data_IF_870876637917
#
_entry.id   IF_870876637917
#
_cell.length_a   1.000
_cell.length_b   1.000
_cell.length_c   1.000
_cell.angle_alpha   90.00
_cell.angle_beta   90.00
_cell.angle_gamma   90.00
#
_symmetry.space_group_name_H-M   'P 1'
#
loop_
_entity.id
_entity.type
_entity.pdbx_description
1 polymer ?
#
# COMPACT_ATOMS: atom_id res chain seq x y z
N UNK A 1 6.04 53.18 -51.15
CA UNK A 1 6.67 51.54 -50.88
C UNK A 1 7.74 51.16 -50.01
N UNK A 2 8.91 51.55 -50.35
CA UNK A 2 10.75 51.59 -49.87
C UNK A 2 10.34 52.17 -47.92
N UNK A 3 9.40 53.56 -47.48
CA UNK A 3 9.58 53.78 -46.02
C UNK A 3 8.40 52.69 -45.58
N UNK A 4 7.56 52.19 -46.14
CA UNK A 4 6.65 51.48 -45.37
C UNK A 4 6.78 50.11 -44.86
N UNK A 5 8.02 49.44 -45.83
CA UNK A 5 8.08 48.57 -45.63
C UNK A 5 9.32 48.43 -44.39
N UNK A 6 10.50 49.30 -44.47
CA UNK A 6 11.45 49.79 -43.76
C UNK A 6 10.76 50.02 -42.09
N UNK A 7 9.54 50.89 -42.15
CA UNK A 7 9.63 51.33 -40.55
C UNK A 7 7.94 50.92 -40.12
N UNK A 8 7.02 49.93 -41.23
CA UNK A 8 5.97 49.34 -40.68
C UNK A 8 5.91 47.84 -40.34
N UNK A 9 6.87 46.95 -40.91
CA UNK A 9 7.51 45.39 -41.19
C UNK A 9 8.66 45.26 -40.59
N UNK A 10 9.82 45.98 -40.57
CA UNK A 10 11.22 45.77 -39.90
C UNK A 10 11.14 46.57 -38.61
N UNK A 11 11.22 46.05 -37.32
CA UNK A 11 11.85 46.54 -35.90
C UNK A 11 11.98 48.34 -35.88
N UNK A 12 11.23 48.93 -35.10
CA UNK A 12 10.67 50.51 -35.38
C UNK A 12 12.77 50.97 -35.50
N UNK A 13 13.88 50.59 -35.37
CA UNK A 13 15.20 51.60 -34.49
C UNK A 13 15.59 50.83 -36.07
N UNK A 14 16.29 50.29 -36.98
CA UNK A 14 16.86 49.89 -38.23
C UNK A 14 16.56 51.18 -39.40
N UNK A 15 15.42 51.90 -39.41
CA UNK A 15 15.43 52.44 -40.48
C UNK A 15 15.54 53.65 -40.45
N UNK A 16 16.24 54.40 -39.33
CA UNK A 16 16.77 55.18 -39.14
C UNK A 16 18.75 54.74 -39.52
N UNK A 17 19.10 53.99 -39.14
CA UNK A 17 20.32 53.98 -39.88
C UNK A 17 20.60 53.27 -41.17
N UNK A 18 19.73 52.67 -41.58
CA UNK A 18 19.62 52.77 -43.16
C UNK A 18 19.34 53.53 -43.86
N UNK A 19 18.43 54.51 -43.46
CA UNK A 19 18.61 55.56 -44.17
C UNK A 19 20.46 56.87 -44.27
N UNK A 20 20.90 56.78 -42.85
CA UNK A 20 22.18 57.41 -42.82
C UNK A 20 22.86 56.91 -43.77
N UNK A 21 22.70 54.79 -43.92
CA UNK A 21 23.91 54.42 -44.41
C UNK A 21 23.90 54.41 -46.01
N UNK A 22 22.20 54.68 -46.61
CA UNK A 22 21.61 55.50 -47.82
C UNK A 22 22.81 56.28 -48.28
N UNK A 23 22.57 57.89 -47.08
CA UNK A 23 22.90 59.04 -47.69
C UNK A 23 24.78 59.00 -47.77
N UNK A 24 25.29 58.23 -47.36
CA UNK A 24 26.88 58.35 -47.51
C UNK A 24 26.93 58.06 -49.31
N UNK A 25 25.66 57.42 -50.14
CA UNK A 25 26.41 58.08 -51.50
C UNK A 25 27.30 56.73 -51.83
N UNK A 26 27.27 56.46 -53.09
CA UNK A 26 28.33 55.74 -53.71
C UNK A 26 28.44 54.08 -54.06
N UNK A 27 28.83 53.50 -54.67
CA UNK A 27 29.00 51.95 -54.72
C UNK A 27 29.22 50.87 -53.08
N UNK A 28 30.02 51.58 -52.54
CA UNK A 28 30.61 50.85 -51.10
C UNK A 28 29.00 51.19 -50.16
N UNK A 29 28.54 52.28 -50.34
CA UNK A 29 27.29 52.56 -49.35
C UNK A 29 26.15 51.74 -49.82
N UNK A 30 26.11 51.67 -50.97
CA UNK A 30 25.07 50.82 -51.36
C UNK A 30 25.05 49.31 -51.00
N UNK A 31 26.14 48.90 -51.22
CA UNK A 31 26.69 47.82 -51.13
C UNK A 31 26.13 47.20 -49.22
N UNK A 32 26.93 48.32 -48.71
CA UNK A 32 26.63 48.06 -47.14
C UNK A 32 25.25 48.07 -46.78
N UNK A 33 24.66 48.94 -47.04
CA UNK A 33 23.12 48.95 -46.99
C UNK A 33 21.86 47.87 -47.20
N UNK A 34 22.79 47.41 -48.26
CA UNK A 34 22.17 45.96 -48.78
C UNK A 34 22.63 44.52 -47.40
N UNK A 35 23.68 44.56 -47.47
CA UNK A 35 24.31 43.62 -46.19
C UNK A 35 23.43 43.89 -44.79
N UNK A 36 23.17 45.23 -44.74
CA UNK A 36 22.47 45.62 -43.35
C UNK A 36 21.41 44.94 -43.40
N UNK A 37 20.56 45.30 -44.43
CA UNK A 37 19.02 44.99 -44.74
C UNK A 37 19.16 43.18 -44.58
N UNK A 38 20.28 42.83 -45.25
CA UNK A 38 20.09 41.21 -44.97
C UNK A 38 20.70 40.83 -43.75
N UNK A 39 20.88 41.36 -42.65
CA UNK A 39 21.30 40.70 -41.30
C UNK A 39 20.43 41.35 -40.38
N UNK A 40 19.63 41.90 -40.58
CA UNK A 40 18.14 42.19 -39.91
C UNK A 40 16.84 41.26 -40.31
N UNK A 41 16.71 40.92 -41.89
CA UNK A 41 15.99 39.83 -42.25
C UNK A 41 16.40 38.43 -41.69
N UNK A 42 17.32 38.21 -41.54
CA UNK A 42 18.19 37.39 -40.98
C UNK A 42 17.93 36.97 -39.52
N UNK A 43 18.20 38.33 -38.87
CA UNK A 43 17.63 38.18 -37.26
C UNK A 43 16.81 38.21 -37.05
N UNK A 44 15.64 38.77 -38.06
CA UNK A 44 14.25 38.34 -37.92
C UNK A 44 13.58 37.45 -38.01
N UNK A 45 13.95 36.70 -38.98
CA UNK A 45 13.96 35.38 -39.73
C UNK A 45 14.61 34.32 -38.05
N UNK A 46 15.45 33.93 -37.82
CA UNK A 46 16.08 33.90 -36.49
C UNK A 46 15.03 33.99 -35.57
N UNK A 47 14.81 34.57 -35.25
CA UNK A 47 13.82 35.23 -34.19
C UNK A 47 12.12 34.47 -34.37
N UNK A 48 11.89 34.59 -35.66
CA UNK A 48 10.57 33.65 -36.14
C UNK A 48 10.50 32.59 -35.73
N UNK A 49 11.76 31.47 -36.19
CA UNK A 49 11.77 30.15 -35.84
C UNK A 49 11.90 29.98 -34.46
N UNK A 50 12.79 30.71 -33.76
CA UNK A 50 13.01 30.61 -32.27
C UNK A 50 11.44 30.37 -31.69
N UNK A 51 11.03 31.69 -31.52
CA UNK A 51 9.60 32.01 -31.65
C UNK A 51 8.35 30.29 -32.39
N UNK A 52 8.44 30.05 -33.40
CA UNK A 52 7.48 28.86 -33.79
C UNK A 52 7.96 27.77 -32.84
N UNK A 53 9.23 27.61 -32.32
CA UNK A 53 9.81 26.54 -31.69
C UNK A 53 8.89 26.47 -30.43
N UNK A 54 9.20 27.65 -29.94
CA UNK A 54 8.13 27.61 -28.49
C UNK A 54 6.45 27.58 -28.36
N UNK A 55 5.99 28.17 -30.03
CA UNK A 55 4.17 28.13 -29.80
C UNK A 55 4.20 26.44 -30.29
N UNK A 56 4.67 25.78 -30.83
CA UNK A 56 4.65 24.66 -31.40
C UNK A 56 5.24 23.40 -30.14
N UNK A 57 5.83 23.36 -29.21
CA UNK A 57 5.98 22.84 -28.14
C UNK A 57 5.05 23.30 -27.04
N UNK A 58 4.37 24.32 -26.62
CA UNK A 58 3.22 24.65 -25.88
C UNK A 58 2.00 24.44 -26.46
N UNK A 59 1.92 24.52 -27.94
CA UNK A 59 0.97 23.56 -28.60
C UNK A 59 1.04 22.04 -28.37
N UNK A 60 1.89 21.44 -28.61
CA UNK A 60 2.12 19.69 -28.53
C UNK A 60 1.88 19.30 -26.42
N UNK A 61 2.12 20.11 -25.63
CA UNK A 61 2.94 20.14 -24.36
C UNK A 61 0.72 20.05 -23.68
N UNK A 62 0.05 21.38 -24.62
CA UNK A 62 -1.63 21.37 -24.31
C UNK A 62 -2.38 20.26 -24.65
N UNK A 63 -1.56 19.95 -25.94
CA UNK A 63 -2.71 19.17 -26.79
C UNK A 63 -2.51 17.32 -26.46
N UNK A 64 -1.43 16.87 -25.90
CA UNK A 64 -1.10 15.71 -25.24
C UNK A 64 -1.89 16.08 -23.84
N UNK A 65 -1.78 16.81 -23.26
CA UNK A 65 -2.53 16.93 -21.72
C UNK A 65 -4.10 16.97 -22.07
N UNK A 66 -4.80 17.31 -23.23
CA UNK A 66 -6.09 17.58 -23.60
C UNK A 66 -6.28 16.09 -24.23
N UNK A 67 -5.48 15.38 -24.91
CA UNK A 67 -5.90 14.37 -25.50
C UNK A 67 -5.94 13.05 -24.21
N UNK A 68 -4.90 13.01 -23.50
CA UNK A 68 -5.10 12.64 -21.67
C UNK A 68 -6.31 12.28 -21.31
N UNK A 69 -6.56 13.82 -20.76
CA UNK A 69 -7.71 14.39 -20.31
C UNK A 69 -9.11 13.55 -20.62
N UNK A 70 -9.34 13.86 -21.84
CA UNK A 70 -10.58 13.22 -23.08
C UNK A 70 -10.54 11.88 -22.74
N UNK A 71 -9.66 11.11 -22.90
CA UNK A 71 -9.45 9.82 -22.81
C UNK A 71 -9.69 8.74 -21.78
N UNK A 72 -9.70 9.82 -20.56
CA UNK A 72 -9.64 9.18 -19.66
C UNK A 72 -11.47 9.94 -19.00
N UNK A 73 -12.06 10.86 -19.95
CA UNK A 73 -13.28 11.09 -19.50
C UNK A 73 -14.37 10.11 -20.69
N UNK A 74 -13.54 9.43 -21.40
CA UNK A 74 -14.53 8.32 -22.33
C UNK A 74 -14.28 7.22 -21.30
N UNK A 75 -13.06 7.34 -21.08
CA UNK A 75 -13.16 5.31 -20.01
C UNK A 75 -14.47 5.81 -19.00
N UNK A 76 -14.26 7.11 -18.42
CA UNK A 76 -14.91 7.20 -16.99
C UNK A 76 -16.52 7.18 -17.16
N UNK A 77 -17.01 7.73 -18.47
CA UNK A 77 -17.91 7.03 -19.19
C UNK A 77 -18.79 6.19 -19.65
N UNK A 78 -17.91 5.34 -20.34
CA UNK A 78 -17.92 4.06 -20.98
C UNK A 78 -18.32 3.16 -19.79
N UNK A 79 -17.13 3.19 -18.98
CA UNK A 79 -17.26 2.07 -17.69
C UNK A 79 -18.49 2.05 -16.57
N UNK A 80 -18.79 4.02 -16.40
CA UNK A 80 -19.86 4.31 -15.80
C UNK A 80 -21.30 3.57 -16.39
N UNK A 81 -21.30 3.52 -17.66
CA UNK A 81 -22.57 3.25 -17.86
C UNK A 81 -22.95 1.70 -17.85
N UNK A 82 -21.56 0.73 -18.38
CA UNK A 82 -21.75 -0.80 -17.81
C UNK A 82 -22.22 -1.13 -16.27
N UNK A 83 -21.17 -0.72 -15.44
CA UNK A 83 -21.35 -0.34 -13.78
C UNK A 83 -22.91 -0.37 -13.69
N UNK A 84 -23.67 1.22 -14.09
CA UNK A 84 -25.13 0.84 -13.53
C UNK A 84 -25.56 -0.23 -13.85
N UNK A 85 -25.17 -1.16 -15.18
CA UNK A 85 -26.31 -2.48 -15.23
C UNK A 85 -25.52 -3.65 -14.54
N UNK A 86 -24.56 -3.59 -13.25
CA UNK A 86 -24.36 -4.57 -12.86
C UNK A 86 -24.29 -4.11 -11.47
N UNK A 87 -24.58 -3.17 -11.16
CA UNK A 87 -24.71 -2.44 -9.42
C UNK A 87 -26.11 -2.45 -9.08
N UNK A 88 -26.47 -3.91 -8.26
CA UNK A 88 -27.56 -4.34 -8.03
C UNK A 88 -28.22 -3.76 -6.62
N UNK A 89 -26.79 -3.50 -5.81
CA UNK A 89 -27.25 -2.61 -4.45
C UNK A 89 -27.29 -1.12 -4.61
N UNK A 90 -26.71 -0.45 -5.62
CA UNK A 90 -26.76 0.69 -5.68
C UNK A 90 -26.09 1.36 -4.92
N UNK A 91 -24.62 0.92 -4.45
CA UNK A 91 -24.11 1.10 -2.99
C UNK A 91 -23.04 2.00 -4.18
N UNK A 92 -22.97 1.84 -5.52
CA UNK A 92 -21.70 2.63 -6.43
C UNK A 92 -19.98 1.97 -5.99
N UNK A 93 -20.56 0.71 -5.72
CA UNK A 93 -18.95 -0.34 -5.10
C UNK A 93 -19.35 -1.74 -5.33
N UNK A 94 -18.19 -2.07 -6.11
CA UNK A 94 -17.98 -3.62 -6.76
C UNK A 94 -17.52 -4.21 -5.44
N UNK A 95 -18.26 -5.59 -5.17
CA UNK A 95 -17.89 -6.85 -4.18
C UNK A 95 -17.19 -7.46 -5.23
N UNK A 96 -16.06 -8.39 -5.26
CA UNK A 96 -15.61 -9.25 -5.89
C UNK A 96 -16.47 -10.37 -7.03
N UNK A 97 -17.44 -10.73 -6.37
CA UNK A 97 -18.45 -11.48 -7.80
C UNK A 97 -18.84 -11.10 -8.50
N UNK A 98 -19.28 -9.26 -8.28
CA UNK A 98 -19.65 -8.09 -9.24
C UNK A 98 -19.00 -8.05 -10.29
N UNK A 99 -17.49 -7.66 -9.47
CA UNK A 99 -16.40 -7.77 -10.32
C UNK A 99 -15.85 -9.06 -11.39
N UNK A 100 -16.17 -10.27 -11.00
CA UNK A 100 -15.92 -11.33 -11.67
C UNK A 100 -16.72 -11.50 -12.58
N UNK A 101 -18.39 -10.98 -12.39
CA UNK A 101 -19.32 -11.07 -13.92
C UNK A 101 -18.85 -10.13 -14.24
N UNK A 102 -18.61 -8.44 -13.84
CA UNK A 102 -17.85 -7.73 -14.82
C UNK A 102 -16.99 -8.13 -16.50
N UNK A 103 -16.20 -8.49 -15.00
CA UNK A 103 -15.05 -9.35 -16.35
C UNK A 103 -15.52 -10.00 -16.71
N UNK A 104 -16.32 -11.12 -17.14
CA UNK A 104 -17.06 -11.99 -18.25
C UNK A 104 -17.62 -11.13 -19.40
N UNK A 105 -18.32 -9.69 -18.96
CA UNK A 105 -18.06 -8.85 -20.14
C UNK A 105 -17.67 -8.78 -21.35
N UNK A 106 -18.04 -8.72 -22.61
CA UNK A 106 -17.03 -8.66 -23.53
C UNK A 106 -16.81 -7.38 -23.86
N UNK A 107 -17.59 -6.32 -23.46
CA UNK A 107 -18.07 -4.62 -23.76
C UNK A 107 -17.12 -4.25 -22.70
N UNK A 108 -16.92 -4.44 -21.37
CA UNK A 108 -15.93 -4.25 -20.88
C UNK A 108 -13.90 -4.57 -21.23
N UNK A 109 -13.56 -6.13 -21.31
CA UNK A 109 -12.53 -6.31 -22.12
C UNK A 109 -12.56 -5.36 -23.31
N UNK A 110 -13.17 -4.87 -24.42
CA UNK A 110 -12.99 -4.26 -25.13
C UNK A 110 -12.58 -2.88 -25.29
N UNK A 111 -13.07 -2.33 -24.07
CA UNK A 111 -13.07 -0.88 -23.32
C UNK A 111 -11.09 -1.24 -22.73
N UNK A 112 -11.25 -2.15 -22.11
CA UNK A 112 -9.98 -2.02 -21.31
C UNK A 112 -8.72 -2.33 -22.20
N UNK A 113 -8.85 -3.21 -23.38
CA UNK A 113 -8.33 -3.26 -24.37
C UNK A 113 -7.31 -2.15 -25.19
N UNK A 114 -8.79 -1.61 -25.51
CA UNK A 114 -8.34 -0.14 -26.39
C UNK A 114 -7.39 1.00 -25.31
N UNK A 115 -8.04 1.10 -24.12
CA UNK A 115 -7.08 1.52 -23.01
C UNK A 115 -5.35 0.95 -22.55
N UNK A 116 -5.41 0.42 -23.42
CA UNK A 116 -3.68 -0.66 -23.01
C UNK A 116 -3.56 -1.34 -21.84
N UNK A 117 -4.97 -1.70 -20.58
CA UNK A 117 -5.18 -2.33 -19.69
C UNK A 117 -5.04 -3.61 -20.21
N UNK A 118 -4.35 -4.74 -19.65
CA UNK A 118 -4.74 -6.51 -19.54
C UNK A 118 -5.31 -6.88 -18.59
N UNK A 119 -6.21 -7.78 -18.95
CA UNK A 119 -7.12 -8.09 -17.92
C UNK A 119 -6.55 -8.47 -16.61
N UNK A 120 -5.78 -9.68 -17.48
CA UNK A 120 -4.87 -10.52 -16.38
C UNK A 120 -4.29 -9.72 -15.12
N UNK A 121 -3.82 -8.47 -15.31
CA UNK A 121 -3.08 -7.60 -14.18
C UNK A 121 -4.01 -6.87 -13.47
N UNK A 122 -5.23 -6.62 -14.47
CA UNK A 122 -6.16 -6.11 -13.48
C UNK A 122 -7.11 -6.74 -12.45
N UNK A 123 -6.96 -8.65 -12.69
CA UNK A 123 -7.73 -8.94 -12.09
C UNK A 123 -6.71 -9.51 -11.07
N UNK A 124 -5.30 -9.64 -11.35
CA UNK A 124 -3.91 -10.43 -10.17
C UNK A 124 -4.23 -8.80 -8.97
N UNK A 125 -4.16 -7.22 -9.64
CA UNK A 125 -4.51 -6.07 -8.71
C UNK A 125 -5.30 -6.14 -8.00
N UNK A 126 -6.52 -6.39 -8.31
CA UNK A 126 -7.87 -6.18 -7.92
C UNK A 126 -7.74 -7.51 -6.95
N UNK A 127 -7.47 -8.71 -6.33
CA UNK A 127 -7.28 -9.55 -6.11
C UNK A 127 -6.71 -9.25 -4.92
N UNK A 128 -5.41 -8.97 -5.07
CA UNK A 128 -4.68 -8.66 -3.47
C UNK A 128 -5.22 -6.96 -3.24
N UNK A 129 -5.88 -6.34 -3.81
CA UNK A 129 -6.94 -5.49 -2.96
C UNK A 129 -8.06 -5.54 -2.03
N UNK A 130 -8.51 -6.74 -2.90
CA UNK A 130 -9.76 -7.40 -2.17
C UNK A 130 -9.19 -8.15 -1.02
N UNK A 131 -7.86 -8.59 -0.92
CA UNK A 131 -7.60 -9.92 0.05
C UNK A 131 -6.87 -9.07 1.49
N UNK A 132 -6.30 -7.80 1.23
CA UNK A 132 -5.89 -6.68 2.08
C UNK A 132 -6.96 -6.16 2.60
N UNK A 133 -8.48 -6.34 2.03
CA UNK A 133 -9.77 -5.00 2.58
C UNK A 133 -10.88 -6.55 3.18
N UNK A 134 -10.11 -7.73 3.45
CA UNK A 134 -11.10 -8.70 3.65
C UNK A 134 -12.08 -8.96 3.17
N UNK A 135 -12.14 -8.51 1.22
CA UNK A 135 -13.57 -9.02 0.57
C UNK A 135 -14.53 -7.99 0.75
N UNK A 136 -14.16 -7.18 0.75
CA UNK A 136 -14.74 -5.41 1.53
C UNK A 136 -14.96 -4.85 -0.05
N UNK A 137 -16.00 -4.50 -0.33
CA UNK A 137 -16.56 -3.76 -1.62
C UNK A 137 -15.14 -2.62 -2.01
N UNK A 138 -15.16 -2.33 -3.32
CA UNK A 138 -14.55 -1.69 -3.81
C UNK A 138 -15.13 -0.48 -4.53
N UNK A 139 -14.95 1.12 -4.38
CA UNK A 139 -16.05 1.84 -4.94
C UNK A 139 -15.10 2.27 -6.47
N UNK A 140 -16.34 2.84 -7.45
CA UNK A 140 -15.90 2.86 -8.39
C UNK A 140 -14.93 3.87 -9.21
N UNK A 141 -14.92 5.03 -8.15
CA UNK A 141 -13.62 6.07 -8.54
C UNK A 141 -12.15 4.79 -8.20
N UNK A 142 -11.93 4.46 -7.05
CA UNK A 142 -11.02 3.35 -6.98
C UNK A 142 -10.34 2.25 -8.37
N UNK A 143 -11.45 1.80 -8.53
CA UNK A 143 -11.59 0.49 -9.43
C UNK A 143 -11.09 1.16 -11.11
N UNK A 144 -11.60 2.75 -11.48
CA UNK A 144 -10.94 3.72 -12.49
C UNK A 144 -9.73 3.80 -11.73
N UNK A 145 -9.26 4.43 -10.92
CA UNK A 145 -8.11 4.98 -10.44
C UNK A 145 -7.14 3.52 -10.93
N UNK A 146 -7.20 2.42 -10.33
CA UNK A 146 -6.67 1.18 -10.48
C UNK A 146 -6.27 1.01 -12.03
N UNK A 147 -7.64 0.83 -12.87
CA UNK A 147 -7.60 0.88 -14.95
C UNK A 147 -6.22 1.87 -15.02
N UNK A 148 -6.18 3.34 -14.69
CA UNK A 148 -5.51 4.12 -15.19
C UNK A 148 -3.97 3.83 -14.75
N UNK A 149 -3.83 3.27 -13.55
CA UNK A 149 -2.18 3.15 -12.71
C UNK A 149 -2.23 2.14 -14.17
N UNK A 150 -2.72 1.23 -14.40
CA UNK A 150 -2.55 -0.23 -15.43
C UNK A 150 -2.24 0.10 -16.70
N UNK A 151 -2.55 1.05 -17.04
CA UNK A 151 -2.28 2.03 -18.41
C UNK A 151 -1.06 1.36 -18.90
N UNK A 152 -0.77 1.06 -19.95
CA UNK A 152 0.69 0.51 -20.94
C UNK A 152 0.92 2.52 -21.21
N UNK A 153 1.74 2.52 -20.49
CA UNK A 153 2.17 4.22 -21.25
C UNK A 153 2.73 5.44 -20.34
N UNK A 154 2.10 4.59 -18.84
CA UNK A 154 2.41 5.51 -17.54
C UNK A 154 4.25 5.66 -17.53
N UNK A 155 4.95 6.46 -17.32
CA UNK A 155 5.72 7.08 -16.60
C UNK A 155 5.99 6.04 -15.05
N UNK A 156 6.53 5.46 -14.75
CA UNK A 156 7.02 4.54 -13.56
C UNK A 156 7.06 6.25 -12.80
N UNK A 157 5.86 6.62 -11.58
CA UNK A 157 6.03 7.50 -10.76
C UNK A 157 7.17 6.84 -8.98
N UNK A 158 7.68 7.74 -8.69
CA UNK A 158 8.14 7.96 -7.21
C UNK A 158 7.41 6.71 -6.32
N UNK A 159 5.90 6.52 -6.54
CA UNK A 159 5.25 5.53 -5.77
C UNK A 159 4.65 4.13 -6.44
N UNK A 160 4.88 3.74 -7.61
CA UNK A 160 5.26 2.91 -7.81
C UNK A 160 6.42 1.96 -7.27
N UNK A 161 7.81 2.84 -7.58
CA UNK A 161 8.76 2.39 -7.03
C UNK A 161 8.74 2.33 -5.46
N UNK A 162 8.60 3.19 -4.78
CA UNK A 162 7.70 2.80 -3.33
C UNK A 162 7.02 1.62 -3.38
N UNK A 163 5.78 1.31 -3.65
CA UNK A 163 5.43 0.09 -4.02
C UNK A 163 6.25 -0.54 -4.30
N UNK A 164 6.78 -1.10 -5.08
CA UNK A 164 7.80 -2.21 -5.46
C UNK A 164 8.78 -1.98 -4.63
N UNK A 165 9.16 -1.53 -4.10
CA UNK A 165 10.30 -1.91 -2.57
C UNK A 165 9.73 -2.13 -1.47
N UNK A 166 8.34 -2.01 -1.02
CA UNK A 166 7.47 -2.62 0.08
C UNK A 166 7.33 -3.90 -0.65
N UNK A 167 6.99 -4.80 -1.91
CA UNK A 167 6.39 -5.99 -2.58
C UNK A 167 7.95 -6.77 -2.08
N UNK A 168 9.20 -6.11 -2.59
CA UNK A 168 10.52 -6.71 -2.90
C UNK A 168 11.03 -7.05 -1.31
N UNK A 169 9.95 -6.14 -0.68
CA UNK A 169 11.08 -6.11 1.10
C UNK A 169 9.92 -7.90 1.45
N UNK A 170 8.42 -7.41 1.30
CA UNK A 170 7.71 -8.55 1.59
C UNK A 170 8.16 -9.82 0.93
N UNK A 171 8.28 -9.82 0.03
CA UNK A 171 8.55 -11.66 -0.74
C UNK A 171 10.09 -11.97 -0.18
N UNK A 172 10.93 -10.61 -0.20
CA UNK A 172 12.51 -10.95 1.12
C UNK A 172 11.91 -11.37 2.47
N UNK A 173 11.38 -10.81 2.74
CA UNK A 173 10.93 -11.39 4.64
C UNK A 173 9.93 -12.82 4.09
N UNK A 174 9.35 -13.20 2.95
CA UNK A 174 9.01 -14.59 3.15
C UNK A 174 9.66 -15.89 2.69
N UNK A 175 10.67 -14.73 1.74
CA UNK A 175 11.45 -16.01 1.25
C UNK A 175 13.15 -16.38 2.11
N UNK A 176 12.91 -15.40 3.21
CA UNK A 176 14.27 -15.36 4.35
C UNK A 176 13.01 -16.62 5.70
N UNK A 177 11.91 -16.46 5.75
CA UNK A 177 11.33 -17.43 6.39
C UNK A 177 11.25 -18.76 6.19
N UNK A 178 11.62 -18.93 4.57
CA UNK A 178 11.82 -20.22 3.64
C UNK A 178 12.85 -20.89 4.12
N UNK A 179 14.41 -20.18 3.92
CA UNK A 179 15.20 -20.81 3.31
C UNK A 179 15.89 -20.75 4.86
N UNK A 180 15.59 -19.85 5.78
CA UNK A 180 16.07 -20.21 7.39
C UNK A 180 15.16 -20.30 8.61
N UNK A 181 14.76 -21.92 8.74
CA UNK A 181 13.34 -21.70 9.71
C UNK A 181 14.31 -21.00 11.44
N UNK A 182 15.24 -20.62 11.66
CA UNK A 182 16.20 -20.36 12.94
C UNK A 182 16.33 -18.97 12.43
N UNK A 183 16.56 -18.01 11.49
CA UNK A 183 16.41 -16.79 11.69
C UNK A 183 15.28 -16.29 11.27
N UNK A 184 14.32 -16.02 12.08
CA UNK A 184 13.36 -15.25 12.26
C UNK A 184 13.80 -13.73 12.50
N UNK A 185 12.93 -12.55 11.61
CA UNK A 185 13.83 -11.44 11.59
C UNK A 185 13.51 -11.06 13.18
N UNK A 186 14.92 -10.83 13.77
CA UNK A 186 15.15 -10.25 15.45
C UNK A 186 14.35 -8.68 14.99
N UNK A 187 13.30 -8.76 15.59
CA UNK A 187 12.72 -7.28 16.33
C UNK A 187 13.10 -7.72 17.72
N UNK A 188 12.65 -7.14 18.86
CA UNK A 188 12.89 -6.82 20.04
C UNK A 188 12.69 -8.37 20.52
N UNK A 189 13.20 -9.01 21.09
CA UNK A 189 12.88 -10.48 21.53
C UNK A 189 11.56 -10.62 22.00
N UNK A 190 10.81 -11.51 21.15
CA UNK A 190 9.23 -11.47 21.26
C UNK A 190 9.40 -12.41 22.30
N UNK A 191 8.68 -12.31 23.58
CA UNK A 191 8.51 -13.10 24.94
C UNK A 191 7.62 -14.60 24.30
N UNK A 192 7.93 -16.13 24.01
CA UNK A 192 7.31 -16.85 23.57
C UNK A 192 6.19 -16.53 24.35
N UNK A 193 4.60 -16.63 24.16
CA UNK A 193 3.67 -16.70 25.05
C UNK A 193 3.46 -18.55 24.76
N UNK A 194 3.00 -19.07 26.29
CA UNK A 194 2.76 -20.33 26.09
C UNK A 194 1.64 -20.26 25.84
N UNK A 195 0.44 -19.59 26.22
CA UNK A 195 -0.64 -19.91 26.34
C UNK A 195 -1.37 -18.10 27.16
N UNK A 196 -2.73 -17.92 26.44
CA UNK A 196 -3.36 -16.80 27.23
C UNK A 196 -4.29 -17.14 27.70
N UNK A 197 -4.75 -16.85 29.26
CA UNK A 197 -5.82 -16.91 29.90
C UNK A 197 -6.93 -15.97 29.50
N UNK A 198 -8.29 -16.19 29.22
CA UNK A 198 -9.05 -15.23 29.25
C UNK A 198 -10.71 -15.23 30.27
N UNK A 199 -10.65 -14.63 30.98
CA UNK A 199 -11.20 -14.36 31.80
C UNK A 199 -12.06 -13.43 31.55
N UNK A 200 -13.97 -13.97 30.99
CA UNK A 200 -14.76 -13.01 30.88
C UNK A 200 -15.89 -13.07 31.76
N UNK A 201 -15.24 -12.16 32.82
CA UNK A 201 -16.58 -11.38 33.78
C UNK A 201 -18.04 -11.69 33.88
N UNK A 202 -18.24 -10.93 33.09
CA UNK A 202 -19.60 -10.31 33.17
C UNK A 202 -20.26 -8.89 32.18
N UNK A 203 -21.40 -9.30 31.69
CA UNK A 203 -21.51 -7.88 30.88
C UNK A 203 -22.83 -6.98 31.88
N UNK A 204 -22.97 -6.01 30.52
CA UNK A 204 -23.69 -5.16 31.21
C UNK A 204 -24.76 -4.36 30.19
N UNK A 205 -26.22 -3.59 30.42
CA UNK A 205 -26.67 -2.88 29.56
C UNK A 205 -27.08 -3.68 28.08
N UNK A 206 -27.13 -4.56 28.30
CA UNK A 206 -27.74 -5.88 26.81
C UNK A 206 -29.13 -5.61 26.93
N UNK A 207 -29.36 -5.35 25.61
CA UNK A 207 -30.95 -5.38 25.09
C UNK A 207 -31.85 -6.91 25.45
N UNK A 208 -32.97 -6.63 25.51
CA UNK A 208 -34.02 -7.50 25.84
C UNK A 208 -34.67 -8.04 24.16
N UNK A 209 -33.91 -9.28 23.67
CA UNK A 209 -33.99 -10.13 22.68
C UNK A 209 -35.46 -10.69 22.56
N UNK A 210 -35.99 -11.14 23.89
CA UNK A 210 -37.36 -12.07 23.90
C UNK A 210 -38.22 -11.44 22.92
N UNK A 211 -38.79 -12.23 22.02
CA UNK A 211 -40.02 -11.99 20.70
C UNK A 211 -41.14 -12.29 21.57
N UNK A 212 -41.68 -12.85 22.54
CA UNK A 212 -42.77 -12.65 22.93
C UNK A 212 -42.84 -12.11 24.14
N UNK A 213 -43.90 -11.21 24.48
CA UNK A 213 -44.25 -10.63 25.66
C UNK A 213 -44.88 -10.87 26.91
N UNK A 214 -44.71 -11.97 27.35
CA UNK A 214 -44.77 -13.04 28.18
C UNK A 214 -44.10 -13.90 28.85
N UNK A 215 -42.63 -13.95 28.24
CA UNK A 215 -41.79 -14.65 28.41
C UNK A 215 -40.03 -14.58 28.95
N UNK A 216 -40.02 -14.40 30.53
CA UNK A 216 -38.76 -14.18 30.71
C UNK A 216 -38.15 -12.77 30.25
N UNK A 217 -36.78 -12.87 30.65
CA UNK A 217 -35.53 -12.02 29.59
C UNK A 217 -34.39 -12.91 28.95
N UNK A 218 -33.66 -12.34 28.29
CA UNK A 218 -32.81 -12.87 27.83
C UNK A 218 -31.42 -13.97 28.23
N UNK A 219 -31.22 -15.39 27.36
CA UNK A 219 -30.37 -15.75 27.83
C UNK A 219 -29.55 -15.97 27.37
N UNK A 220 -27.95 -15.47 28.40
CA UNK A 220 -27.45 -14.51 27.26
C UNK A 220 -26.17 -15.94 27.37
N UNK A 221 -25.15 -16.08 26.52
CA UNK A 221 -23.55 -16.17 26.77
C UNK A 221 -22.90 -15.38 25.47
N UNK A 222 -21.83 -15.57 25.86
CA UNK A 222 -20.54 -14.93 25.45
C UNK A 222 -20.11 -16.17 24.39
N UNK A 223 -19.21 -16.20 23.09
CA UNK A 223 -18.27 -16.64 22.59
C UNK A 223 -16.94 -16.00 22.14
N UNK A 224 -15.94 -16.30 22.36
CA UNK A 224 -14.67 -15.46 22.33
C UNK A 224 -14.03 -16.33 21.61
N UNK A 225 -13.55 -15.58 20.24
CA UNK A 225 -12.90 -16.18 19.19
C UNK A 225 -11.46 -15.65 18.89
N UNK A 226 -10.42 -16.30 18.26
CA UNK A 226 -9.45 -15.48 17.87
C UNK A 226 -9.77 -15.46 16.59
N UNK A 227 -9.41 -13.86 15.98
CA UNK A 227 -9.54 -13.28 14.94
C UNK A 227 -9.02 -14.16 13.73
N UNK A 228 -9.32 -14.38 12.48
CA UNK A 228 -9.10 -15.41 11.68
C UNK A 228 -9.02 -17.18 12.00
N UNK A 229 -9.51 -17.39 12.91
CA UNK A 229 -9.42 -18.64 13.27
C UNK A 229 -10.78 -18.84 14.15
N UNK A 230 -12.06 -19.18 13.32
CA UNK A 230 -13.47 -19.16 13.82
C UNK A 230 -13.60 -20.32 14.53
N UNK A 231 -12.68 -21.86 14.39
CA UNK A 231 -12.83 -22.88 15.07
C UNK A 231 -11.98 -23.57 16.40
N UNK A 232 -11.59 -22.16 16.76
CA UNK A 232 -10.86 -22.31 18.01
C UNK A 232 -11.07 -21.36 18.86
N UNK A 233 -12.56 -21.22 19.33
CA UNK A 233 -13.20 -20.06 19.80
C UNK A 233 -13.72 -21.15 21.28
N UNK A 234 -13.79 -20.25 22.51
CA UNK A 234 -14.05 -20.70 23.94
C UNK A 234 -15.80 -19.93 23.92
N UNK A 235 -16.61 -20.92 24.17
CA UNK A 235 -17.77 -20.13 24.71
C UNK A 235 -18.50 -20.61 26.45
N UNK A 236 -18.68 -19.24 26.89
CA UNK A 236 -19.35 -19.38 28.50
C UNK A 236 -20.70 -20.85 28.42
N UNK A 237 -21.00 -20.89 29.94
CA UNK A 237 -21.66 -20.82 30.24
C UNK A 237 -23.51 -19.38 29.72
N UNK A 238 -24.35 -20.70 29.24
CA UNK A 238 -25.47 -19.48 29.02
C UNK A 238 -26.11 -19.13 30.58
N UNK A 239 -26.49 -18.11 30.89
CA UNK A 239 -27.33 -17.54 32.29
C UNK A 239 -28.40 -17.20 31.80
N UNK A 240 -29.45 -17.59 32.31
CA UNK A 240 -31.13 -17.50 31.55
C UNK A 240 -31.27 -16.21 32.45
N UNK A 241 -32.60 -15.44 32.23
CA UNK A 241 -33.64 -14.46 32.13
C UNK A 241 -32.91 -13.73 32.95
N UNK A 242 -31.43 -13.02 32.10
CA UNK A 242 -30.99 -11.67 32.05
C UNK A 242 -30.06 -10.95 31.63
N UNK A 243 -30.20 -9.46 31.19
CA UNK A 243 -29.39 -8.62 30.78
C UNK A 243 -27.91 -7.83 31.09
N UNK A 244 -27.98 -8.53 32.77
CA UNK A 244 -26.27 -8.16 33.04
C UNK A 244 -25.91 -9.54 33.66
N UNK A 245 -25.31 -10.70 32.28
CA UNK A 245 -25.05 -11.24 32.70
C UNK A 245 -23.79 -11.50 33.76
N UNK A 246 -23.65 -12.45 34.84
CA UNK A 246 -22.28 -12.34 35.38
C UNK A 246 -21.67 -14.10 35.20
N UNK A 247 -20.80 -14.28 34.54
CA UNK A 247 -20.30 -15.58 34.17
C UNK A 247 -18.81 -15.94 35.08
N UNK A 248 -18.20 -14.97 35.46
CA UNK A 248 -16.71 -15.22 36.18
C UNK A 248 -15.98 -16.27 35.45
N UNK A 249 -16.11 -16.83 33.93
CA UNK A 249 -15.15 -18.19 33.77
C UNK A 249 -14.18 -17.87 32.77
N UNK A 250 -12.91 -18.43 33.08
CA UNK A 250 -11.82 -18.85 32.59
C UNK A 250 -11.14 -20.12 31.92
N UNK A 251 -10.53 -19.27 31.01
CA UNK A 251 -10.47 -19.98 29.73
C UNK A 251 -8.97 -19.94 29.67
N UNK A 252 -8.09 -21.24 28.90
CA UNK A 252 -6.87 -21.05 28.43
C UNK A 252 -6.89 -21.23 27.27
N UNK A 253 -6.45 -20.75 25.83
CA UNK A 253 -6.34 -20.16 24.87
C UNK A 253 -4.79 -20.85 24.21
N UNK A 254 -4.35 -22.27 24.14
CA UNK A 254 -3.37 -22.89 24.02
C UNK A 254 -2.35 -22.45 22.16
N UNK A 255 -3.86 -22.28 21.88
CA UNK A 255 -3.45 -22.10 19.86
C UNK A 255 -3.53 -20.53 19.93
N UNK A 256 -3.29 -19.91 20.50
CA UNK A 256 -3.08 -17.84 20.23
C UNK A 256 -1.82 -17.66 19.80
N UNK A 257 -1.65 -17.36 18.99
CA UNK A 257 -0.15 -16.80 18.42
C UNK A 257 -0.46 -14.89 18.39
N UNK A 258 0.89 -14.77 18.86
CA UNK A 258 1.45 -14.01 18.88
C UNK A 258 0.81 -12.37 17.99
N UNK A 259 0.37 -11.65 18.58
CA UNK A 259 -0.28 -10.46 17.11
C UNK A 259 -2.16 -10.75 17.31
N UNK A 260 -2.33 -12.04 17.44
CA UNK A 260 -3.75 -12.04 16.92
C UNK A 260 -4.91 -11.61 18.13
N UNK A 261 -5.93 -10.81 17.32
CA UNK A 261 -6.72 -10.43 18.25
C UNK A 261 -8.08 -10.99 18.61
N UNK A 262 -8.71 -10.91 19.88
CA UNK A 262 -9.48 -11.34 20.42
C UNK A 262 -10.96 -10.89 19.90
N UNK A 263 -11.71 -11.58 19.16
CA UNK A 263 -13.28 -10.94 19.07
C UNK A 263 -14.38 -11.43 20.25
N UNK A 264 -14.82 -11.00 20.93
CA UNK A 264 -15.88 -11.80 22.30
C UNK A 264 -17.19 -11.14 21.06
N UNK A 265 -18.06 -12.39 21.33
CA UNK A 265 -19.55 -11.66 20.31
C UNK A 265 -20.71 -12.60 21.62
N UNK A 266 -21.97 -11.75 21.62
CA UNK A 266 -22.56 -12.07 22.65
C UNK A 266 -23.95 -13.05 22.00
N UNK A 267 -24.51 -13.55 22.61
CA UNK A 267 -25.93 -14.13 21.58
C UNK A 267 -26.72 -14.66 22.95
N UNK A 268 -28.40 -14.32 22.07
CA UNK A 268 -29.17 -15.15 23.08
C UNK A 268 -29.69 -16.37 22.80
N UNK A 269 -29.42 -17.28 23.57
CA UNK A 269 -29.88 -18.73 23.01
C UNK A 269 -31.50 -19.19 23.78
N UNK A 270 -32.21 -18.61 22.05
CA UNK A 270 -33.92 -19.30 22.18
C UNK A 270 -33.80 -20.92 22.05
N UNK A 271 -34.12 -21.61 23.52
CA UNK A 271 -33.89 -23.10 23.52
C UNK A 271 -35.37 -23.77 22.26
N UNK A 272 -36.01 -22.87 21.89
CA UNK A 272 -37.79 -22.92 21.50
C UNK A 272 -38.01 -22.84 19.94
N UNK A 273 -36.84 -22.29 19.16
CA UNK A 273 -36.86 -22.11 17.90
C UNK A 273 -35.92 -22.09 17.23
N UNK A 274 -36.48 -23.21 15.51
CA UNK A 274 -35.16 -23.43 14.74
C UNK A 274 -34.89 -22.37 14.04
N UNK A 275 -33.78 -21.38 14.86
CA UNK A 275 -33.79 -20.08 14.39
C UNK A 275 -32.37 -20.13 14.92
N UNK A 276 -31.57 -19.17 14.28
CA UNK A 276 -30.20 -18.15 14.57
C UNK A 276 -30.31 -17.92 15.59
N UNK A 277 -29.19 -17.78 16.85
CA UNK A 277 -29.00 -17.59 17.56
C UNK A 277 -29.44 -16.11 18.05
N UNK A 278 -29.95 -15.14 18.65
CA UNK A 278 -30.29 -13.59 18.27
C UNK A 278 -28.79 -12.95 18.89
N UNK A 279 -28.34 -12.38 18.05
CA UNK A 279 -27.17 -11.32 18.25
C UNK A 279 -26.99 -9.84 18.49
N UNK A 280 -26.23 -10.32 20.41
CA UNK A 280 -26.62 -9.26 21.20
C UNK A 280 -25.63 -8.27 21.24
N UNK A 281 -24.44 -8.18 20.14
CA UNK A 281 -23.03 -7.64 20.01
C UNK A 281 -22.37 -8.71 19.58
N UNK A 282 -20.88 -7.46 19.36
CA UNK A 282 -19.59 -7.89 19.58
C UNK A 282 -18.36 -6.69 19.82
N UNK A 283 -17.39 -7.19 20.51
CA UNK A 283 -16.29 -6.05 20.78
C UNK A 283 -15.07 -7.24 19.91
N UNK A 284 -13.91 -6.53 19.65
CA UNK A 284 -12.62 -6.64 19.46
C UNK A 284 -11.48 -6.44 20.28
N UNK A 285 -10.61 -6.80 20.93
CA UNK A 285 -9.88 -6.49 21.68
C UNK A 285 -8.63 -6.90 21.30
N UNK A 286 -7.41 -5.54 20.75
CA UNK A 286 -6.66 -6.16 19.76
C UNK A 286 -5.28 -6.63 20.57
N UNK A 287 -4.56 -7.21 20.08
CA UNK A 287 -3.44 -7.73 20.69
C UNK A 287 -2.24 -6.64 21.30
N UNK A 288 -2.85 -5.66 21.08
CA UNK A 288 -1.61 -4.16 21.48
C UNK A 288 -1.81 -4.18 22.70
N UNK A 289 -3.52 -4.28 23.05
CA UNK A 289 -3.79 -3.76 24.59
C UNK A 289 -3.82 -4.91 25.83
N UNK A 290 -3.64 -6.20 25.09
CA UNK A 290 -3.12 -6.78 26.59
C UNK A 290 -1.84 -7.68 26.07
N UNK A 291 -0.94 -7.68 25.47
CA UNK A 291 0.50 -8.09 25.23
C UNK A 291 1.62 -6.60 26.08
N UNK A 292 2.42 -6.87 26.19
CA UNK A 292 2.95 -8.28 26.98
C UNK A 292 1.96 -8.41 28.43
N UNK A 293 1.88 -7.40 29.05
CA UNK A 293 1.39 -7.16 30.68
C UNK A 293 -0.02 -7.36 30.55
N UNK A 294 -1.15 -8.00 30.18
CA UNK A 294 -2.32 -8.42 30.15
C UNK A 294 -2.94 -7.64 29.98
N UNK A 295 -4.74 -7.65 30.18
CA UNK A 295 -5.41 -6.53 30.09
C UNK A 295 -6.94 -6.70 30.94
N UNK A 296 -7.23 -5.87 32.31
CA UNK A 296 -8.30 -6.11 32.70
C UNK A 296 -9.49 -4.90 32.36
N UNK A 297 -10.18 -5.10 32.16
CA UNK A 297 -11.03 -3.65 31.79
C UNK A 297 -12.30 -3.83 31.50
N UNK A 298 -13.47 -2.93 31.33
CA UNK A 298 -14.73 -3.14 30.45
C UNK A 298 -14.58 -2.38 28.86
N UNK A 299 -14.83 -3.40 28.15
CA UNK A 299 -14.72 -3.06 26.52
C UNK A 299 -16.49 -2.64 26.06
N UNK A 300 -16.80 -1.45 24.91
CA UNK A 300 -17.94 -1.67 24.57
C UNK A 300 -18.52 -2.67 23.72
N UNK A 301 -19.28 -2.87 23.47
CA UNK A 301 -20.13 -3.71 22.67
C UNK A 301 -20.98 -3.15 21.43
N UNK A 302 -20.52 -3.64 20.42
CA UNK A 302 -21.09 -2.84 19.22
C UNK A 302 -22.06 -3.62 18.40
N UNK A 303 -23.14 -3.13 17.79
CA UNK A 303 -24.25 -4.04 16.93
C UNK A 303 -25.19 -4.60 17.99
N UNK A 304 -25.46 -4.13 18.80
CA UNK A 304 -26.62 -4.62 20.10
C UNK A 304 -27.73 -3.84 19.69
N UNK A 305 -27.96 -2.93 18.36
CA UNK A 305 -29.29 -2.45 18.11
C UNK A 305 -28.69 -1.03 18.37
N UNK A 306 -30.19 -0.35 17.65
CA UNK A 306 -29.94 1.57 17.53
C UNK A 306 -29.98 1.89 19.12
N UNK A 307 -28.78 2.70 19.59
CA UNK A 307 -29.70 3.53 21.09
C UNK A 307 -28.79 2.90 22.50
N UNK A 308 -28.45 1.51 21.69
CA UNK A 308 -27.93 0.32 23.32
C UNK A 308 -26.45 0.53 23.37
N UNK A 309 -26.24 0.56 24.43
CA UNK A 309 -24.96 1.02 25.04
C UNK A 309 -24.37 -0.42 26.17
N UNK A 310 -24.21 -1.28 25.40
CA UNK A 310 -23.81 -2.34 26.31
C UNK A 310 -22.11 -2.52 26.24
N UNK A 311 -21.61 -3.08 27.65
CA UNK A 311 -19.95 -3.09 28.34
C UNK A 311 -19.99 -4.35 28.35
N UNK A 312 -19.09 -4.99 28.13
CA UNK A 312 -18.36 -6.36 28.58
C UNK A 312 -16.86 -6.83 29.26
N UNK A 313 -16.69 -6.94 30.54
CA UNK A 313 -15.68 -6.93 31.50
C UNK A 313 -15.04 -7.98 31.15
N UNK A 314 -13.95 -8.06 30.64
CA UNK A 314 -12.70 -8.80 30.52
C UNK A 314 -11.46 -8.93 30.99
N UNK A 315 -10.89 -10.06 31.49
CA UNK A 315 -9.93 -10.40 32.42
C UNK A 315 -8.63 -10.90 31.06
N UNK A 316 -7.73 -10.83 30.66
CA UNK A 316 -6.68 -11.12 29.83
C UNK A 316 -5.20 -11.52 30.61
N UNK A 317 -4.59 -12.48 30.75
CA UNK A 317 -3.21 -12.92 31.74
C UNK A 317 -2.23 -13.85 30.14
N UNK A 318 -1.23 -13.09 30.13
CA UNK A 318 -0.47 -13.39 29.12
C UNK A 318 1.09 -14.36 29.65
N UNK A 319 0.65 -15.85 29.77
CA UNK A 319 1.86 -16.70 29.95
C UNK A 319 2.64 -16.46 29.34
N UNK A 320 3.65 -15.86 30.11
CA UNK A 320 4.69 -16.52 29.29
C UNK A 320 5.93 -17.65 29.78
N UNK A 321 6.54 -18.05 28.63
CA UNK A 321 7.78 -19.59 28.78
C UNK A 321 8.85 -18.57 29.47
N UNK A 322 9.37 -19.20 30.81
CA UNK A 322 10.68 -19.21 30.99
C UNK A 322 11.73 -19.46 30.17
N UNK A 323 12.67 -18.37 29.57
CA UNK A 323 13.73 -18.53 28.92
C UNK A 323 14.58 -18.89 30.28
N UNK A 324 15.01 -20.40 29.50
CA UNK A 324 16.22 -20.77 30.17
C UNK A 324 17.39 -20.02 29.52
N UNK A 325 18.00 -19.34 30.81
CA UNK A 325 19.43 -18.80 30.47
C UNK A 325 20.30 -19.75 30.43
N UNK A 326 21.17 -20.15 29.15
CA UNK A 326 22.21 -20.94 29.52
C UNK A 326 23.45 -19.66 30.23
N UNK A 327 23.58 -20.33 31.82
CA UNK A 327 24.27 -19.14 32.03
C UNK A 327 26.15 -20.01 32.14
N UNK A 328 26.58 -19.16 30.88
CA UNK A 328 27.82 -19.09 30.55
C UNK A 328 29.20 -19.50 31.75
N UNK A 329 29.05 -20.39 32.71
CA UNK A 329 29.93 -19.82 33.74
C UNK A 329 31.51 -19.97 33.10
N UNK A 330 32.46 -19.24 32.98
CA UNK A 330 33.82 -19.89 32.73
C UNK A 330 34.52 -20.26 33.96
N UNK A 331 35.08 -21.39 33.17
CA UNK A 331 36.05 -22.14 34.50
C UNK A 331 37.05 -23.12 33.44
N UNK A 332 38.08 -22.50 33.35
CA UNK A 332 39.26 -23.17 33.55
C UNK A 332 39.59 -25.18 33.46
N UNK A 333 40.06 -25.07 32.57
CA UNK A 333 41.21 -26.54 32.89
C UNK A 333 40.84 -27.63 32.94
N UNK A 334 40.65 -28.70 32.53
CA UNK A 334 41.93 -30.09 32.42
C UNK A 334 41.71 -30.99 31.46
N UNK A 335 42.43 -31.57 30.87
CA UNK A 335 42.64 -32.76 29.66
C UNK A 335 41.90 -34.05 29.84
N UNK A 336 42.15 -34.52 29.06
CA UNK A 336 41.73 -36.02 28.56
C UNK A 336 41.04 -37.03 28.88
N UNK A 337 39.82 -37.45 28.51
CA UNK A 337 39.71 -38.86 28.09
C UNK A 337 39.06 -39.30 27.62
N UNK A 338 38.54 -40.16 26.19
CA UNK A 338 37.32 -40.95 25.89
C UNK A 338 36.69 -40.72 24.74
N UNK A 339 37.96 -40.43 23.67
CA UNK A 339 37.51 -41.57 22.85
C UNK A 339 35.89 -41.40 21.41
N UNK A 340 36.96 -41.15 20.39
CA UNK A 340 36.73 -42.52 19.04
C UNK A 340 35.44 -42.91 19.09
N UNK A 341 34.86 -42.22 17.87
CA UNK A 341 34.52 -43.14 16.43
C UNK A 341 33.88 -41.65 15.72
N UNK A 342 33.87 -42.51 14.26
CA UNK A 342 33.07 -41.11 13.01
C UNK A 342 34.37 -40.74 12.31
N UNK A 343 35.94 -41.41 12.25
CA UNK A 343 36.44 -40.80 10.54
C UNK A 343 35.60 -41.54 9.33
N UNK A 344 34.48 -40.93 8.91
CA UNK A 344 34.07 -41.10 7.42
C UNK A 344 33.80 -40.02 7.29
N UNK A 345 33.41 -38.14 7.41
CA UNK A 345 32.13 -36.98 6.89
C UNK A 345 33.43 -36.03 6.62
N UNK A 346 34.83 -36.27 7.28
CA UNK A 346 35.31 -34.83 6.59
C UNK A 346 35.76 -34.19 5.59
N UNK A 347 35.71 -34.66 4.63
CA UNK A 347 35.82 -34.39 2.88
C UNK A 347 35.00 -33.72 2.08
N UNK A 348 34.00 -34.07 2.59
CA UNK A 348 32.71 -33.11 1.71
C UNK A 348 32.63 -31.84 2.36
N UNK A 349 32.61 -32.00 4.25
CA UNK A 349 32.19 -30.55 5.15
C UNK A 349 33.01 -29.59 4.90
N UNK A 350 34.58 -30.16 4.50
CA UNK A 350 35.39 -28.82 4.21
C UNK A 350 35.13 -28.14 2.78
N UNK A 351 34.80 -29.26 1.78
CA UNK A 351 34.73 -28.64 0.46
C UNK A 351 33.24 -27.55 0.22
N UNK A 352 32.30 -27.99 1.46
CA UNK A 352 31.40 -27.53 1.28
C UNK A 352 31.31 -25.86 2.31
N UNK A 353 32.10 -25.70 3.42
CA UNK A 353 32.53 -25.12 3.87
C UNK A 353 33.61 -23.62 3.34
N UNK A 354 34.20 -24.65 2.57
CA UNK A 354 35.42 -23.40 1.22
C UNK A 354 34.06 -22.79 0.33
N UNK A 355 33.02 -23.87 -0.09
CA UNK A 355 32.45 -22.92 -1.44
C UNK A 355 31.31 -22.08 -0.65
N UNK A 356 31.44 -22.26 1.14
CA UNK A 356 30.42 -21.51 1.72
C UNK A 356 31.27 -19.74 1.39
N UNK A 357 32.26 -19.72 2.03
CA UNK A 357 33.42 -18.61 2.30
C UNK A 357 33.52 -17.98 0.88
N UNK A 358 33.49 -18.82 -0.48
CA UNK A 358 33.36 -18.25 -1.57
C UNK A 358 32.59 -17.12 -2.23
N UNK A 359 30.98 -17.98 -1.30
CA UNK A 359 29.89 -17.03 -1.70
C UNK A 359 29.95 -16.33 -0.88
N UNK A 360 30.25 -16.19 0.52
CA UNK A 360 30.17 -15.03 1.25
C UNK A 360 31.05 -13.87 1.02
N UNK A 361 31.92 -13.71 0.41
CA UNK A 361 32.90 -13.03 -0.27
C UNK A 361 32.67 -12.55 -1.37
N UNK A 362 31.81 -13.30 -2.19
CA UNK A 362 31.22 -12.88 -3.26
C UNK A 362 30.00 -11.53 -2.97
N UNK A 363 29.13 -12.08 -2.14
CA UNK A 363 28.25 -10.90 -1.73
C UNK A 363 28.93 -9.78 -1.12
N UNK A 364 30.33 -10.16 -0.32
CA UNK A 364 30.92 -9.05 0.33
C UNK A 364 31.18 -7.70 -0.21
N UNK A 365 31.37 -8.65 -1.77
CA UNK A 365 32.08 -8.17 -3.02
C UNK A 365 30.84 -6.63 -3.71
N UNK A 366 29.44 -7.76 -3.67
CA UNK A 366 28.47 -7.34 -4.05
C UNK A 366 27.95 -6.07 -3.27
N UNK A 367 28.26 -6.32 -2.18
CA UNK A 367 27.63 -5.18 -0.92
C UNK A 367 28.81 -3.86 -0.94
N UNK A 368 29.96 -4.36 -1.05
CA UNK A 368 30.72 -2.82 -1.73
C UNK A 368 30.86 -2.25 -3.17
N UNK A 369 29.83 -2.82 -4.09
CA UNK A 369 30.06 -2.48 -5.12
C UNK A 369 28.51 -1.61 -5.10
N UNK A 370 27.69 -2.27 -4.61
CA UNK A 370 26.49 -1.40 -4.22
C UNK A 370 26.39 0.03 -3.57
N UNK A 371 27.28 0.22 -2.38
CA UNK A 371 28.09 1.14 -1.78
C UNK A 371 28.46 2.37 -2.09
N UNK A 372 29.09 1.87 -2.82
CA UNK A 372 29.82 2.67 -4.53
C UNK A 372 28.88 3.20 -5.35
N UNK A 373 27.89 2.57 -5.67
CA UNK A 373 26.95 3.24 -6.91
C UNK A 373 25.78 4.05 -6.10
N UNK A 374 25.74 3.93 -4.66
CA UNK A 374 25.17 5.02 -3.71
C UNK A 374 25.89 5.89 -4.04
N UNK A 375 27.11 5.82 -3.68
CA UNK A 375 27.64 7.23 -3.39
C UNK A 375 27.92 7.94 -4.75
N UNK A 376 27.95 6.86 -6.01
CA UNK A 376 27.91 7.80 -6.67
C UNK A 376 26.71 8.48 -7.07
N UNK A 377 25.65 8.07 -6.93
CA UNK A 377 24.11 8.46 -7.20
C UNK A 377 23.95 9.89 -6.43
N UNK A 378 24.58 9.54 -4.92
CA UNK A 378 24.53 11.15 -4.21
C UNK A 378 24.98 12.13 -5.22
N UNK A 379 26.55 11.76 -5.25
CA UNK A 379 27.41 12.61 -6.39
C UNK A 379 27.02 13.09 -8.22
N UNK A 380 25.79 12.86 -8.62
CA UNK A 380 25.02 12.98 -9.73
C UNK A 380 23.57 13.97 -8.96
N UNK A 381 22.94 13.77 -7.85
CA UNK A 381 22.15 13.97 -7.35
C UNK A 381 22.44 15.32 -7.12
N UNK A 382 23.84 15.61 -6.60
CA UNK A 382 24.55 16.97 -5.77
C UNK A 382 24.96 17.87 -7.16
N UNK A 383 25.26 16.93 -8.76
CA UNK A 383 25.27 17.85 -9.94
C UNK A 383 24.32 18.46 -10.31
N UNK A 384 22.85 17.57 -10.44
CA UNK A 384 21.86 17.64 -10.83
C UNK A 384 20.89 19.40 -10.12
N UNK A 385 21.30 19.72 -8.97
CA UNK A 385 20.83 20.34 -8.32
C UNK A 385 21.64 21.51 -8.39
N UNK A 386 23.00 21.19 -8.83
CA UNK A 386 23.81 22.60 -9.40
C UNK A 386 23.59 23.47 -10.72
N UNK A 387 23.16 22.54 -11.31
CA UNK A 387 22.93 22.59 -12.65
C UNK A 387 21.34 23.58 -13.29
N UNK A 388 20.56 23.16 -12.06
CA UNK A 388 19.32 24.39 -11.97
C UNK A 388 19.19 25.70 -12.13
N UNK A 389 19.00 26.83 -12.77
CA UNK A 389 19.36 28.21 -12.28
C UNK A 389 18.07 28.39 -11.56
N UNK A 390 18.28 28.84 -10.49
CA UNK A 390 17.04 29.85 -9.14
C UNK A 390 16.02 30.07 -10.24
N UNK A 391 14.82 30.54 -9.78
CA UNK A 391 14.11 31.90 -10.48
C UNK A 391 13.83 32.92 -9.54
N UNK A 392 14.95 33.69 -9.22
CA UNK A 392 14.84 35.15 -8.64
C UNK A 392 15.56 35.66 -9.68
N UNK A 393 14.44 36.38 -10.05
CA UNK A 393 14.86 37.99 -10.84
C UNK A 393 13.64 38.58 -11.88
N UNK A 394 12.63 38.70 -10.74
CA UNK A 394 11.89 39.74 -11.59
C UNK A 394 11.27 40.96 -10.32
N UNK A 395 11.60 42.38 -10.66
CA UNK A 395 11.14 43.16 -10.34
C UNK A 395 9.78 43.69 -9.50
#
# INVERSE_FOLDING_TARGET
MRSLFMHATLVDGPAVVFDEIAALGGALGSVMAYLFLGCIILSAFTVLNMLIGILCEVINKVSEAEKEEAQIRYLKRHLQDIFECYDVNQDKSIGEKEFALLLQNLEFREILSKFGTDIQDLQDIMAAVYNERAGTSVEFNELIGVVLRLKGGNNAQVTDIVDLRKCVKSVSDKLECLLDPTKVPRGPPQPLIESIEVRIIKARGLRNADLVPLTGKSDVYCKCVVLGKPGTGVVTRVIHDTTNPVWDEAFVMADYQFGEHLRFQLFDQDWRIIKEDDYLGSTVLESQSFCPQGFEGELRLFGGGKGIEAYLEVKVTVKLMPVEEKNDKKSTLSDSSICSDYSAGTSNMALLLARLDDIYASQRRLSTSLQRLEERMDVVEVAVTRTTPSPDLRL
#
